data_IF_717831225654
#
_entry.id   IF_717831225654
#
_cell.length_a   1.000
_cell.length_b   1.000
_cell.length_c   1.000
_cell.angle_alpha   90.00
_cell.angle_beta   90.00
_cell.angle_gamma   90.00
#
_symmetry.space_group_name_H-M   'P 1'
#
loop_
_entity.id
_entity.type
_entity.pdbx_description
1 polymer ?
#
# COMPACT_ATOMS: atom_id res chain seq x y z
N UNK A 1 -12.57 -16.99 30.49
CA UNK A 1 -13.09 -17.62 31.24
C UNK A 1 -11.40 -18.30 31.34
N UNK A 2 -10.91 -19.10 32.78
CA UNK A 2 -9.46 -19.46 32.28
C UNK A 2 -9.66 -20.74 31.69
N UNK A 3 -8.00 -20.74 30.91
CA UNK A 3 -8.38 -22.29 30.21
C UNK A 3 -8.81 -23.45 30.77
N UNK A 4 -9.51 -24.74 30.64
CA UNK A 4 -9.67 -25.84 30.41
C UNK A 4 -8.50 -26.43 31.04
N UNK A 5 -8.42 -27.51 32.33
CA UNK A 5 -7.42 -28.05 32.41
C UNK A 5 -7.74 -29.93 31.11
N UNK A 6 -6.37 -30.15 31.08
CA UNK A 6 -6.09 -30.81 29.51
C UNK A 6 -6.24 -29.69 28.26
N UNK A 7 -5.99 -28.71 28.17
CA UNK A 7 -6.22 -27.65 26.99
C UNK A 7 -4.90 -27.74 26.24
N UNK A 8 -4.90 -28.33 24.81
CA UNK A 8 -4.51 -28.73 24.09
C UNK A 8 -4.06 -27.62 23.15
N UNK A 9 -3.20 -27.06 23.03
CA UNK A 9 -2.43 -25.44 22.36
C UNK A 9 -2.51 -25.70 20.55
N UNK A 10 -2.26 -27.21 20.58
CA UNK A 10 -2.26 -27.56 19.04
C UNK A 10 -3.71 -27.68 18.38
N UNK A 11 -4.60 -28.67 19.79
CA UNK A 11 -5.91 -28.77 18.85
C UNK A 11 -6.73 -27.33 18.85
N UNK A 12 -6.88 -26.44 20.07
CA UNK A 12 -7.22 -25.52 19.58
C UNK A 12 -6.96 -24.42 18.78
N UNK A 13 -5.45 -24.22 17.92
CA UNK A 13 -5.27 -23.74 17.14
C UNK A 13 -5.38 -24.48 15.42
N UNK A 14 -5.82 -25.49 15.67
CA UNK A 14 -5.96 -26.59 14.36
C UNK A 14 -7.42 -26.11 14.02
N UNK A 15 -8.26 -26.08 15.29
CA UNK A 15 -9.68 -26.06 14.98
C UNK A 15 -9.91 -24.21 14.53
N UNK A 16 -9.26 -23.50 15.06
CA UNK A 16 -9.67 -21.85 14.51
C UNK A 16 -9.15 -22.08 12.97
N UNK A 17 -7.96 -22.16 12.55
CA UNK A 17 -7.11 -22.36 11.75
C UNK A 17 -8.12 -23.33 10.49
N UNK A 18 -8.75 -24.35 11.05
CA UNK A 18 -9.73 -25.01 10.01
C UNK A 18 -10.75 -24.57 9.74
N UNK A 19 -11.49 -23.58 10.91
CA UNK A 19 -12.85 -23.22 10.42
C UNK A 19 -12.38 -21.97 9.68
N UNK A 20 -11.42 -21.21 9.43
CA UNK A 20 -11.24 -19.90 8.93
C UNK A 20 -10.83 -20.02 7.56
N UNK A 21 -10.00 -21.17 7.04
CA UNK A 21 -9.28 -21.82 6.04
C UNK A 21 -10.33 -22.40 5.36
N UNK A 22 -11.16 -23.09 5.75
CA UNK A 22 -12.06 -24.08 4.76
C UNK A 22 -13.19 -23.17 4.33
N UNK A 23 -13.25 -22.17 5.14
CA UNK A 23 -14.68 -21.08 4.78
C UNK A 23 -14.15 -20.26 3.61
N UNK A 24 -12.80 -19.49 3.51
CA UNK A 24 -11.93 -19.23 2.57
C UNK A 24 -12.24 -20.23 1.28
N UNK A 25 -11.29 -21.27 1.51
CA UNK A 25 -11.49 -22.66 0.24
C UNK A 25 -12.40 -22.29 -0.60
N UNK A 26 -13.61 -23.22 0.61
CA UNK A 26 -14.99 -22.98 -0.40
C UNK A 26 -15.53 -21.54 -0.74
N UNK A 27 -15.02 -20.81 -0.52
CA UNK A 27 -15.57 -18.82 -1.02
C UNK A 27 -14.95 -18.75 -2.73
N UNK A 28 -13.31 -19.13 -2.45
CA UNK A 28 -12.34 -19.19 -3.50
C UNK A 28 -13.09 -20.23 -4.95
N UNK A 29 -13.59 -21.33 -4.30
CA UNK A 29 -13.94 -22.29 -5.12
C UNK A 29 -15.21 -22.49 -5.38
N UNK A 30 -15.82 -21.42 -4.89
CA UNK A 30 -17.38 -21.10 -5.16
C UNK A 30 -18.29 -21.56 -6.50
N UNK A 31 -17.46 -22.38 -7.57
CA UNK A 31 -18.00 -22.59 -8.63
C UNK A 31 -17.98 -24.22 -8.36
N UNK A 32 -17.35 -24.79 -7.38
CA UNK A 32 -17.37 -26.23 -7.64
C UNK A 32 -18.60 -26.44 -5.80
N UNK A 33 -19.22 -27.43 -6.37
CA UNK A 33 -20.52 -27.80 -5.21
C UNK A 33 -19.75 -28.55 -4.50
N UNK A 34 -18.96 -29.77 -4.39
CA UNK A 34 -19.20 -30.97 -3.97
C UNK A 34 -17.43 -31.07 -3.58
N UNK A 35 -16.78 -30.67 -1.96
CA UNK A 35 -15.77 -30.95 -1.55
C UNK A 35 -14.67 -31.76 -1.99
N UNK A 36 -15.41 -32.61 -2.58
CA UNK A 36 -14.54 -34.27 -2.71
C UNK A 36 -14.73 -34.66 -4.31
N UNK A 37 -14.93 -33.85 -5.26
CA UNK A 37 -14.79 -33.65 -6.45
C UNK A 37 -13.59 -33.63 -7.09
N UNK A 38 -13.12 -35.11 -7.59
CA UNK A 38 -11.76 -35.59 -7.89
C UNK A 38 -11.69 -35.23 -9.48
N UNK A 39 -12.92 -34.75 -10.34
CA UNK A 39 -13.31 -35.36 -11.41
C UNK A 39 -12.56 -34.14 -12.60
N UNK A 40 -12.18 -32.96 -11.81
CA UNK A 40 -11.46 -31.87 -12.86
C UNK A 40 -10.55 -31.43 -11.59
N UNK A 41 -9.44 -30.90 -12.32
CA UNK A 41 -8.27 -30.29 -11.51
C UNK A 41 -8.51 -29.34 -10.50
N UNK A 42 -9.96 -28.72 -11.24
CA UNK A 42 -9.93 -27.67 -9.73
C UNK A 42 -10.95 -28.24 -8.73
N UNK A 43 -11.60 -29.32 -9.44
CA UNK A 43 -12.02 -29.86 -8.06
C UNK A 43 -10.99 -30.64 -6.94
N UNK A 44 -10.03 -31.35 -7.87
CA UNK A 44 -9.02 -32.23 -7.00
C UNK A 44 -8.27 -31.13 -6.27
N UNK A 45 -7.73 -29.69 -6.71
CA UNK A 45 -7.37 -28.85 -5.77
C UNK A 45 -8.06 -28.41 -4.85
N UNK A 46 -9.44 -27.96 -5.08
CA UNK A 46 -9.96 -27.66 -3.93
C UNK A 46 -10.01 -28.41 -2.65
N UNK A 47 -9.94 -30.07 -3.02
CA UNK A 47 -9.92 -31.32 -2.30
C UNK A 47 -8.34 -31.18 -1.20
N UNK A 48 -7.44 -30.71 -2.04
CA UNK A 48 -6.18 -30.99 -1.65
C UNK A 48 -6.03 -29.71 -0.67
N UNK A 49 -6.72 -28.30 -1.10
CA UNK A 49 -6.69 -27.24 0.00
C UNK A 49 -7.21 -27.38 1.74
N UNK A 50 -8.47 -28.01 1.16
CA UNK A 50 -9.20 -28.25 2.53
C UNK A 50 -8.50 -29.13 3.72
N UNK A 51 -8.56 -28.67 4.96
CA UNK A 51 -7.90 -29.18 5.95
C UNK A 51 -9.28 -30.04 6.75
N UNK A 52 -8.63 -31.48 7.28
CA UNK A 52 -9.10 -32.12 8.16
C UNK A 52 -8.66 -31.98 9.62
N UNK A 53 -9.66 -32.66 10.41
CA UNK A 53 -9.31 -32.59 11.99
C UNK A 53 -8.55 -33.52 12.68
N UNK A 54 -7.83 -34.88 11.39
CA UNK A 54 -6.88 -35.65 11.38
C UNK A 54 -5.78 -35.34 10.64
N UNK A 55 -5.48 -34.31 10.28
CA UNK A 55 -4.14 -33.73 9.45
C UNK A 55 -3.41 -33.55 10.46
N UNK A 56 -2.10 -34.13 10.04
CA UNK A 56 -0.86 -33.68 11.39
C UNK A 56 -0.60 -32.36 11.06
N UNK A 57 0.22 -31.45 11.77
CA UNK A 57 0.47 -30.27 11.86
C UNK A 57 1.82 -30.38 10.24
N UNK A 58 1.86 -30.83 9.68
CA UNK A 58 2.70 -30.77 8.46
C UNK A 58 1.69 -30.53 7.28
N UNK A 59 0.43 -31.50 7.53
CA UNK A 59 -0.37 -31.50 6.46
C UNK A 59 -1.00 -30.02 6.70
N UNK A 60 -1.21 -29.61 7.38
CA UNK A 60 -2.22 -28.46 8.11
C UNK A 60 -1.25 -27.09 7.35
N UNK A 61 0.01 -27.29 7.39
CA UNK A 61 0.53 -26.45 7.36
C UNK A 61 0.86 -26.06 5.49
N UNK A 62 0.86 -27.42 4.76
CA UNK A 62 0.98 -27.77 3.43
C UNK A 62 -0.26 -27.12 2.93
N UNK A 63 -1.56 -27.62 3.73
CA UNK A 63 -2.43 -27.31 3.34
C UNK A 63 -3.05 -25.92 2.96
N UNK A 64 -2.43 -24.81 3.97
CA UNK A 64 -2.58 -23.42 4.26
C UNK A 64 -1.50 -22.81 2.79
N UNK A 65 -0.42 -23.40 2.44
CA UNK A 65 0.10 -23.09 1.67
C UNK A 65 0.21 -23.17 0.73
N UNK A 66 -0.04 -24.59 -0.04
CA UNK A 66 -1.02 -24.57 -1.31
C UNK A 66 -2.27 -24.02 -1.78
N UNK A 67 -2.61 -23.39 -0.68
CA UNK A 67 -3.88 -22.68 -0.89
C UNK A 67 -3.26 -21.39 -1.30
N UNK A 68 -2.58 -20.63 -0.24
CA UNK A 68 -2.32 -19.07 -0.34
C UNK A 68 -1.16 -19.17 -1.40
N UNK A 69 -0.27 -19.87 -1.59
CA UNK A 69 0.75 -19.75 -2.89
C UNK A 69 0.55 -20.05 -3.93
N UNK A 70 -0.15 -21.04 -4.13
CA UNK A 70 0.08 -22.12 -5.01
C UNK A 70 -1.61 -22.23 -6.08
N UNK A 71 -2.19 -22.19 -5.26
CA UNK A 71 -3.71 -21.86 -5.83
C UNK A 71 -4.11 -20.33 -6.22
N UNK A 72 -2.90 -19.62 -5.39
CA UNK A 72 -3.12 -18.15 -5.77
C UNK A 72 -3.97 -17.27 -5.27
N UNK A 73 -4.40 -17.72 -3.94
CA UNK A 73 -5.34 -16.85 -3.35
C UNK A 73 -4.95 -15.53 -2.47
N UNK A 74 -3.45 -15.48 -1.73
CA UNK A 74 -2.78 -14.63 -1.49
C UNK A 74 -2.23 -13.62 -2.99
N UNK A 75 -2.09 -14.17 -4.28
CA UNK A 75 -2.01 -13.57 -5.40
C UNK A 75 -3.62 -12.74 -5.64
N UNK A 76 -4.58 -13.30 -5.02
CA UNK A 76 -6.25 -13.05 -5.80
C UNK A 76 -5.76 -11.86 -4.49
N UNK A 77 -5.63 -11.61 -3.63
CA UNK A 77 -5.35 -10.06 -2.56
C UNK A 77 -4.66 -9.27 -2.66
N UNK A 78 -3.98 -9.42 -3.94
CA UNK A 78 -2.71 -8.30 -4.28
C UNK A 78 -3.35 -7.52 -5.29
N UNK A 79 -3.34 -6.07 -5.66
CA UNK A 79 -4.17 -5.49 -6.69
C UNK A 79 -2.98 -5.71 -7.65
N UNK A 80 -3.86 -5.78 -8.96
CA UNK A 80 -3.10 -5.81 -10.21
C UNK A 80 -1.93 -4.95 -10.31
N UNK A 81 -1.40 -4.86 -10.55
CA UNK A 81 -0.03 -3.27 -11.26
C UNK A 81 0.09 -3.71 -12.38
N UNK A 82 -0.22 -2.76 -13.70
CA UNK A 82 0.36 -2.67 -14.57
C UNK A 82 1.62 -1.54 -14.42
N UNK A 83 2.68 -2.79 -14.12
CA UNK A 83 4.19 -1.98 -13.96
C UNK A 83 4.84 -2.18 -15.86
N UNK A 84 5.60 -0.88 -15.35
CA UNK A 84 7.20 -1.27 -16.09
C UNK A 84 8.33 -1.91 -15.27
N UNK A 85 9.11 -3.15 -15.46
CA UNK A 85 10.29 -3.05 -14.46
C UNK A 85 11.62 -1.75 -13.73
N UNK A 86 11.35 -1.55 -13.05
CA UNK A 86 12.75 -0.06 -13.47
C UNK A 86 13.79 -0.20 -13.80
N UNK A 87 14.33 -1.76 -14.19
CA UNK A 87 15.57 -1.35 -15.06
C UNK A 87 15.04 -1.27 -17.05
N UNK A 88 14.01 -1.21 -17.05
CA UNK A 88 13.35 -1.13 -18.48
C UNK A 88 13.08 0.28 -18.40
N UNK A 89 12.49 0.64 -17.22
CA UNK A 89 12.72 2.72 -16.90
C UNK A 89 13.40 2.98 -17.18
N UNK A 90 15.04 2.60 -16.45
CA UNK A 90 15.91 3.53 -15.98
C UNK A 90 16.56 3.52 -17.54
N UNK A 91 16.87 2.11 -18.68
CA UNK A 91 17.65 2.13 -19.59
C UNK A 91 16.97 3.64 -20.82
N UNK A 92 15.80 3.95 -20.84
CA UNK A 92 14.99 4.61 -21.33
C UNK A 92 15.33 6.29 -20.64
N UNK A 93 15.31 6.45 -19.70
CA UNK A 93 15.10 7.62 -18.77
C UNK A 93 16.53 7.94 -17.65
N UNK A 94 17.10 8.78 -18.25
CA UNK A 94 17.93 9.22 -16.89
C UNK A 94 16.70 10.49 -16.34
N UNK A 95 16.61 10.41 -14.88
CA UNK A 95 16.00 11.61 -13.85
C UNK A 95 17.26 11.83 -12.81
N UNK A 96 16.42 13.52 -12.28
CA UNK A 96 17.01 13.90 -11.28
C UNK A 96 16.27 12.65 -9.73
N UNK A 97 17.57 12.83 -8.95
CA UNK A 97 17.10 11.99 -7.64
C UNK A 97 15.52 12.54 -7.64
N UNK A 98 14.81 11.15 -6.69
CA UNK A 98 13.25 11.07 -6.37
C UNK A 98 13.45 11.14 -5.30
N UNK A 99 12.51 11.92 -4.33
CA UNK A 99 12.19 11.75 -2.86
C UNK A 99 10.62 11.28 -3.64
N UNK A 100 10.47 9.94 -2.88
CA UNK A 100 9.08 9.49 -2.98
C UNK A 100 8.66 9.31 -1.14
N UNK A 101 7.38 9.59 -0.92
CA UNK A 101 6.78 9.54 0.59
C UNK A 101 5.66 8.74 0.19
N UNK A 102 5.13 7.90 1.01
CA UNK A 102 4.45 6.99 1.20
C UNK A 102 3.21 6.95 2.28
N UNK A 103 1.83 7.14 2.08
CA UNK A 103 1.04 7.18 3.08
C UNK A 103 -0.03 6.10 2.70
N UNK A 104 -0.61 5.45 4.13
CA UNK A 104 -1.61 4.49 3.92
C UNK A 104 -2.38 4.92 5.39
N UNK A 105 -3.79 4.81 4.75
CA UNK A 105 -5.07 4.64 5.79
C UNK A 105 -4.64 3.40 6.72
N UNK A 106 -4.59 3.69 8.67
CA UNK A 106 -4.62 2.94 9.16
C UNK A 106 -5.32 1.69 8.74
N UNK A 107 -5.43 0.04 9.02
CA UNK A 107 -6.19 -1.07 8.18
C UNK A 107 -7.55 -0.86 9.58
N UNK A 108 -7.31 -0.33 11.01
CA UNK A 108 -8.56 -0.60 11.40
C UNK A 108 -9.27 0.71 11.29
N UNK A 109 -9.18 1.68 10.38
CA UNK A 109 -10.23 2.28 9.98
C UNK A 109 -10.34 2.53 8.61
N UNK A 110 -9.74 1.51 7.93
CA UNK A 110 -10.60 1.45 6.53
C UNK A 110 -11.78 0.29 6.47
N UNK A 111 -13.00 0.94 5.64
CA UNK A 111 -14.13 0.16 5.35
C UNK A 111 -13.81 -0.91 5.22
N UNK A 112 -15.04 -2.20 5.65
CA UNK A 112 -14.91 -3.45 5.29
C UNK A 112 -15.41 -3.53 3.61
N UNK A 113 -14.48 -4.53 2.92
CA UNK A 113 -14.79 -4.74 1.64
C UNK A 113 -14.13 -3.78 0.43
N UNK A 114 -13.21 -2.81 1.17
CA UNK A 114 -12.51 -1.69 0.66
C UNK A 114 -10.67 -2.08 0.78
N UNK A 115 -10.18 -1.53 -0.16
CA UNK A 115 -8.30 -1.25 -0.03
C UNK A 115 -8.30 -0.05 0.56
N UNK A 116 -7.42 -0.38 1.46
CA UNK A 116 -6.63 1.08 1.98
C UNK A 116 -6.30 1.68 1.25
N UNK A 117 -6.92 3.00 1.62
CA UNK A 117 -5.94 4.41 0.78
C UNK A 117 -4.82 4.65 0.96
N UNK A 118 -4.16 4.69 -0.17
CA UNK A 118 -2.50 5.11 -0.56
C UNK A 118 -2.76 6.34 -0.51
N UNK A 119 -1.82 7.05 -0.14
CA UNK A 119 -1.33 8.54 -0.77
C UNK A 119 -0.02 9.00 -1.13
N UNK A 120 0.24 9.38 -1.87
CA UNK A 120 1.90 9.61 -2.42
C UNK A 120 2.42 10.80 -2.82
N UNK A 121 3.52 11.09 -2.28
CA UNK A 121 3.98 12.41 -2.51
C UNK A 121 5.89 12.53 -3.16
N UNK A 122 5.91 12.96 -4.11
CA UNK A 122 7.35 13.04 -4.86
C UNK A 122 7.54 14.25 -4.94
N UNK A 123 9.25 14.56 -4.62
CA UNK A 123 9.81 15.87 -5.35
C UNK A 123 11.04 15.36 -5.68
N UNK A 124 11.56 15.95 -7.15
CA UNK A 124 12.79 15.88 -6.91
C UNK A 124 13.73 16.80 -6.60
N UNK A 125 15.29 16.08 -6.46
CA UNK A 125 16.36 16.87 -5.89
C UNK A 125 16.86 17.32 -7.13
N UNK A 126 16.70 18.70 -7.38
CA UNK A 126 17.52 19.91 -8.26
C UNK A 126 18.82 19.41 -7.97
N UNK A 127 19.31 19.44 -7.24
CA UNK A 127 21.53 19.73 -6.62
C UNK A 127 21.02 19.01 -5.30
N UNK A 128 22.24 17.92 -5.31
CA UNK A 128 23.15 18.01 -6.18
C UNK A 128 22.56 16.78 -7.14
N UNK A 129 23.44 16.75 -8.41
CA UNK A 129 23.07 15.81 -9.52
C UNK A 129 23.24 14.49 -9.23
N UNK A 130 22.12 13.22 -10.00
CA UNK A 130 22.34 12.34 -9.02
C UNK A 130 23.65 11.53 -8.77
N UNK A 131 24.70 11.75 -9.83
CA UNK A 131 26.04 10.96 -9.76
C UNK A 131 26.45 11.57 -8.04
N UNK A 132 26.14 12.84 -7.84
CA UNK A 132 26.68 13.25 -6.40
C UNK A 132 25.93 12.98 -5.62
N UNK A 133 25.41 11.98 -5.00
CA UNK A 133 24.14 11.89 -3.96
C UNK A 133 25.27 10.75 -3.24
N UNK A 134 26.04 11.36 -2.55
CA UNK A 134 26.34 10.88 -1.07
C UNK A 134 25.29 9.52 0.08
N UNK A 135 26.15 8.78 0.43
CA UNK A 135 25.40 8.54 1.73
C UNK A 135 25.43 8.84 2.45
N UNK A 136 25.98 9.81 2.97
CA UNK A 136 26.07 11.12 4.14
C UNK A 136 25.05 11.97 4.02
N UNK A 137 24.48 12.60 2.42
CA UNK A 137 23.42 12.78 2.13
C UNK A 137 22.21 12.23 2.62
N UNK A 138 21.99 11.08 1.92
CA UNK A 138 20.85 10.50 1.91
C UNK A 138 20.73 10.03 3.36
N UNK A 139 21.74 9.79 4.53
CA UNK A 139 21.54 9.81 5.93
C UNK A 139 20.89 10.86 6.52
N UNK A 140 21.28 11.93 6.07
CA UNK A 140 21.06 13.23 6.75
C UNK A 140 19.24 13.81 6.13
N UNK A 141 19.04 13.75 5.23
CA UNK A 141 17.76 13.77 4.03
C UNK A 141 16.54 12.59 5.20
N UNK A 142 17.08 11.54 5.00
CA UNK A 142 16.46 10.41 6.36
C UNK A 142 15.94 10.76 7.64
N UNK A 143 16.96 11.20 8.23
CA UNK A 143 16.77 12.31 9.72
C UNK A 143 15.79 13.02 9.04
N UNK A 144 15.84 14.04 8.84
CA UNK A 144 14.60 15.24 8.47
C UNK A 144 13.51 14.57 8.15
N UNK A 145 13.44 13.66 6.85
CA UNK A 145 12.07 13.06 7.17
C UNK A 145 11.22 12.61 8.17
N UNK A 146 12.05 12.15 8.91
CA UNK A 146 11.82 11.42 10.16
C UNK A 146 11.35 12.36 11.03
N UNK A 147 12.06 13.66 11.52
CA UNK A 147 11.78 14.53 12.55
C UNK A 147 10.59 15.27 12.01
N UNK A 148 10.44 15.35 10.68
CA UNK A 148 9.73 16.15 10.15
C UNK A 148 7.94 15.64 9.73
N UNK A 149 8.07 13.93 9.51
CA UNK A 149 7.01 13.41 9.13
C UNK A 149 6.76 11.96 9.68
N UNK A 150 7.73 11.39 11.05
CA UNK A 150 7.84 10.18 11.52
C UNK A 150 7.54 10.18 12.44
N UNK A 151 7.79 11.16 13.49
CA UNK A 151 7.72 11.27 14.78
C UNK A 151 7.16 12.63 15.37
N UNK A 152 5.72 12.59 15.67
CA UNK A 152 5.03 11.55 15.25
C UNK A 152 4.18 11.70 14.12
N UNK A 153 3.96 10.01 13.25
CA UNK A 153 3.67 10.15 11.90
C UNK A 153 2.44 11.09 11.60
N UNK A 154 3.36 11.54 10.67
CA UNK A 154 2.05 12.93 10.17
C UNK A 154 0.87 11.97 9.12
N UNK A 155 -0.28 13.08 9.66
CA UNK A 155 -1.58 12.73 9.30
C UNK A 155 -1.89 13.50 7.59
N UNK A 156 -2.29 13.17 6.65
CA UNK A 156 -2.91 13.94 5.40
C UNK A 156 -4.02 13.39 5.12
N UNK A 157 -5.01 14.36 5.77
CA UNK A 157 -6.27 14.36 5.55
C UNK A 157 -6.63 14.32 3.99
N UNK A 158 -6.92 13.22 3.27
CA UNK A 158 -7.31 13.36 1.98
C UNK A 158 -8.80 13.42 1.72
N UNK A 159 -9.06 14.07 0.60
CA UNK A 159 -10.36 15.16 0.37
C UNK A 159 -10.68 14.81 -1.37
N UNK A 160 -11.73 15.48 -1.55
CA UNK A 160 -12.06 15.52 -2.76
C UNK A 160 -11.42 16.66 -3.85
N UNK A 161 -11.12 17.71 -3.21
CA UNK A 161 -10.71 18.86 -3.45
C UNK A 161 -9.10 18.54 -4.05
N UNK A 162 -8.68 19.00 -5.37
CA UNK A 162 -7.54 18.74 -6.13
C UNK A 162 -6.68 20.09 -5.85
N UNK A 163 -5.82 20.20 -5.02
CA UNK A 163 -5.08 21.47 -5.12
C UNK A 163 -3.20 21.17 -6.24
N UNK A 164 -2.55 21.75 -6.94
CA UNK A 164 -1.64 21.35 -7.13
C UNK A 164 -0.23 22.59 -6.81
N UNK A 165 0.58 22.24 -6.47
CA UNK A 165 2.01 23.18 -5.93
C UNK A 165 2.91 22.54 -7.19
N UNK A 166 3.29 23.92 -8.23
CA UNK A 166 4.50 23.58 -8.89
C UNK A 166 5.74 24.92 -8.59
N UNK A 167 6.36 23.92 -8.13
CA UNK A 167 7.80 25.01 -8.10
C UNK A 167 9.38 24.30 -8.95
N UNK A 168 8.86 24.49 -10.26
CA UNK A 168 9.89 22.91 -11.12
C UNK A 168 11.40 23.59 -10.69
N UNK A 169 11.46 25.23 -10.36
CA UNK A 169 13.30 25.23 -9.97
C UNK A 169 13.49 24.06 -9.19
N UNK A 170 12.63 24.30 -8.14
CA UNK A 170 12.83 23.55 -6.30
C UNK A 170 12.37 21.74 -6.85
N UNK A 171 11.71 21.70 -7.87
CA UNK A 171 11.84 20.15 -8.28
C UNK A 171 10.44 19.87 -7.69
N UNK A 172 9.66 20.64 -7.20
CA UNK A 172 8.25 20.40 -7.17
C UNK A 172 7.09 20.44 -7.69
N UNK A 173 6.54 19.10 -8.03
CA UNK A 173 5.24 18.80 -8.62
C UNK A 173 4.37 18.37 -7.78
N UNK A 174 3.14 18.78 -7.66
CA UNK A 174 2.40 17.89 -6.78
C UNK A 174 1.00 18.42 -7.33
N UNK A 175 0.16 17.12 -6.99
CA UNK A 175 -1.26 16.74 -6.97
C UNK A 175 -1.46 16.13 -5.64
N UNK A 176 -2.39 16.95 -4.98
CA UNK A 176 -2.82 16.57 -3.95
C UNK A 176 -4.42 16.75 -3.67
N UNK A 177 -4.82 15.81 -2.96
CA UNK A 177 -6.09 15.47 -2.74
C UNK A 177 -6.71 15.43 -1.26
N UNK A 178 -7.03 16.96 -1.40
CA UNK A 178 -7.28 17.05 0.60
C UNK A 178 -8.57 17.55 0.29
N UNK A 179 -8.83 17.92 2.07
CA UNK A 179 -10.05 18.12 2.61
C UNK A 179 -10.11 19.34 2.51
N UNK A 180 -9.74 20.80 2.36
CA UNK A 180 -9.37 21.91 2.51
C UNK A 180 -7.96 22.72 1.80
N UNK A 181 -8.39 23.73 1.42
CA UNK A 181 -7.03 24.83 0.74
C UNK A 181 -6.00 24.60 2.17
N UNK A 182 -6.36 24.87 3.59
CA UNK A 182 -5.67 24.69 5.05
C UNK A 182 -4.64 23.65 5.27
N UNK A 183 -5.73 22.39 4.47
CA UNK A 183 -5.04 21.24 4.48
C UNK A 183 -4.00 20.81 3.47
N UNK A 184 -4.15 21.23 2.45
CA UNK A 184 -2.79 21.72 1.45
C UNK A 184 -1.67 22.78 1.63
N UNK A 185 -1.84 23.66 2.48
CA UNK A 185 -0.66 24.87 2.48
C UNK A 185 0.01 23.85 3.27
N UNK A 186 -1.13 22.81 4.69
CA UNK A 186 0.13 22.15 5.41
C UNK A 186 0.89 21.13 5.11
N UNK A 187 0.20 20.67 4.04
CA UNK A 187 0.52 19.26 3.56
C UNK A 187 2.12 19.67 2.97
N UNK A 188 2.02 20.99 2.01
CA UNK A 188 2.77 21.76 1.37
C UNK A 188 4.15 22.10 2.32
N UNK A 189 3.72 22.49 3.66
CA UNK A 189 4.64 23.27 4.44
C UNK A 189 5.86 22.11 4.58
N UNK A 190 5.19 20.64 5.25
CA UNK A 190 5.77 19.83 5.65
C UNK A 190 6.27 19.25 4.66
N UNK A 191 6.16 18.97 3.66
CA UNK A 191 6.91 18.76 2.23
C UNK A 191 8.03 19.49 2.32
N UNK A 192 8.19 20.80 2.00
CA UNK A 192 8.81 21.50 1.73
C UNK A 192 10.39 21.79 2.90
N UNK A 193 9.52 21.55 3.95
CA UNK A 193 10.74 22.03 5.28
C UNK A 193 11.47 20.62 5.55
N UNK A 194 11.26 19.58 5.01
CA UNK A 194 12.43 18.27 4.63
C UNK A 194 13.37 18.97 3.78
N UNK A 195 13.25 19.77 2.99
CA UNK A 195 14.37 20.87 2.27
C UNK A 195 14.73 21.99 2.95
N UNK A 196 14.44 22.22 3.94
CA UNK A 196 13.80 23.91 4.66
C UNK A 196 13.91 24.57 3.64
N UNK A 197 12.69 24.32 2.57
CA UNK A 197 12.29 25.36 1.59
C UNK A 197 11.26 26.08 1.90
N UNK A 198 11.03 27.37 2.15
CA UNK A 198 9.59 28.15 2.59
C UNK A 198 8.83 28.22 0.96
N UNK A 199 7.62 27.27 1.08
CA UNK A 199 6.31 27.83 0.67
C UNK A 199 6.38 29.32 -0.09
N UNK A 200 5.86 28.92 -1.32
CA UNK A 200 5.61 29.91 -1.62
C UNK A 200 4.43 29.95 -2.77
N UNK A 201 3.39 30.87 -2.25
CA UNK A 201 1.92 30.44 -2.38
C UNK A 201 1.19 31.05 -3.43
N UNK A 202 1.96 31.60 -4.52
CA UNK A 202 1.60 31.81 -6.18
C UNK A 202 2.11 30.53 -6.93
N UNK A 203 2.94 29.45 -6.36
CA UNK A 203 2.35 27.90 -7.06
C UNK A 203 1.79 27.68 -6.63
N UNK A 204 0.74 27.47 -5.52
CA UNK A 204 -0.41 26.59 -5.38
C UNK A 204 -1.74 27.35 -6.41
N UNK A 205 -2.11 26.51 -6.87
CA UNK A 205 -3.47 26.09 -7.59
C UNK A 205 -4.73 25.34 -6.72
N UNK A 206 -5.95 25.93 -6.93
CA UNK A 206 -7.03 25.48 -6.18
C UNK A 206 -7.63 24.48 -7.18
N UNK A 207 -8.05 23.32 -7.89
CA UNK A 207 -8.97 22.75 -8.54
C UNK A 207 -10.23 22.37 -7.87
N UNK A 208 -11.40 23.55 -8.27
CA UNK A 208 -12.78 23.10 -8.15
C UNK A 208 -13.23 22.32 -9.32
N UNK A 209 -14.07 20.78 -8.50
CA UNK A 209 -14.24 20.11 -9.32
C UNK A 209 -16.40 20.16 -9.41
N UNK A 210 -16.73 20.48 -10.90
CA UNK A 210 -18.01 20.17 -11.01
C UNK A 210 -18.78 19.08 -10.97
N UNK A 211 -17.47 17.85 -10.65
CA UNK A 211 -18.24 16.14 -10.92
C UNK A 211 -18.59 15.85 -9.26
N UNK A 212 -19.51 15.14 -8.92
CA UNK A 212 -20.07 14.74 -7.71
C UNK A 212 -19.08 13.21 -7.89
N UNK A 213 -18.79 13.18 -6.71
CA UNK A 213 -17.80 11.68 -6.49
C UNK A 213 -18.82 10.94 -5.53
N UNK A 214 -19.55 10.14 -5.96
CA UNK A 214 -20.59 9.66 -4.61
C UNK A 214 -19.57 8.51 -3.71
N UNK A 215 -20.20 8.46 -2.73
CA UNK A 215 -19.34 7.82 -1.27
C UNK A 215 -20.11 6.31 -1.95
N UNK A 216 -20.78 6.01 -2.30
CA UNK A 216 -21.40 4.66 -2.76
C UNK A 216 -21.15 4.58 -4.46
N UNK A 217 -19.84 3.81 -5.10
CA UNK A 217 -20.27 3.88 -6.58
C UNK A 217 -21.05 3.53 -7.20
N UNK A 218 -21.31 4.06 -8.28
CA UNK A 218 -22.98 3.30 -9.09
C UNK A 218 -21.81 1.78 -9.27
N UNK A 219 -22.83 0.99 -9.77
CA UNK A 219 -22.78 0.08 -10.74
C UNK A 219 -22.74 -0.49 -12.16
N UNK A 220 -22.19 -0.63 -12.80
CA UNK A 220 -22.09 -0.73 -13.84
C UNK A 220 -22.25 -2.46 -14.25
N UNK A 221 -22.32 -2.86 -15.70
CA UNK A 221 -22.41 -4.41 -16.56
C UNK A 221 -20.87 -3.78 -16.88
N UNK A 222 -20.18 -5.03 -16.68
CA UNK A 222 -18.79 -5.15 -17.33
C UNK A 222 -18.77 -6.11 -17.65
N UNK A 223 -18.02 -6.80 -18.67
CA UNK A 223 -17.99 -8.08 -19.04
C UNK A 223 -19.25 -9.21 -18.49
N UNK A 224 -20.26 -8.81 -18.66
CA UNK A 224 -21.53 -9.79 -19.00
C UNK A 224 -21.68 -9.26 -17.29
N UNK A 225 -21.21 -9.21 -16.35
CA UNK A 225 -21.47 -9.27 -15.19
C UNK A 225 -21.61 -7.74 -14.56
N UNK A 226 -22.91 -7.13 -13.60
CA UNK A 226 -22.95 -6.24 -13.31
C UNK A 226 -21.68 -5.93 -11.74
N UNK A 227 -20.90 -4.94 -12.19
CA UNK A 227 -19.90 -5.07 -10.63
C UNK A 227 -20.10 -3.66 -10.30
N UNK A 228 -19.51 -3.25 -8.74
CA UNK A 228 -19.24 -2.62 -8.51
C UNK A 228 -18.48 -1.20 -8.90
N UNK A 229 -18.75 -0.26 -9.25
CA UNK A 229 -17.05 0.83 -10.08
C UNK A 229 -16.17 0.92 -8.96
N UNK A 230 -15.07 1.04 -8.82
CA UNK A 230 -14.21 1.48 -8.04
C UNK A 230 -14.16 3.29 -7.54
N UNK A 231 -14.18 3.12 -6.39
CA UNK A 231 -14.29 4.41 -5.70
C UNK A 231 -13.68 5.77 -6.07
N UNK A 232 -13.90 6.26 -6.54
CA UNK A 232 -13.22 7.53 -6.97
C UNK A 232 -13.13 8.85 -5.28
N UNK A 233 -11.89 9.20 -5.53
CA UNK A 233 -11.36 10.24 -4.90
C UNK A 233 -11.57 10.00 -3.13
N UNK A 234 -11.56 8.87 -2.69
CA UNK A 234 -12.09 8.62 -1.00
C UNK A 234 -11.37 9.16 -0.42
N UNK A 235 -11.99 9.66 0.36
CA UNK A 235 -11.62 10.64 2.16
C UNK A 235 -11.41 9.71 3.10
N UNK A 236 -10.22 9.81 3.33
CA UNK A 236 -9.30 9.18 4.63
C UNK A 236 -8.26 9.51 5.41
N UNK A 237 -7.85 9.46 6.39
CA UNK A 237 -7.07 10.18 6.84
C UNK A 237 -5.64 9.13 6.98
N UNK A 238 -4.92 9.61 6.17
CA UNK A 238 -3.63 8.53 5.47
C UNK A 238 -2.23 8.84 6.77
N UNK A 239 -1.57 8.15 6.98
CA UNK A 239 -0.10 8.63 7.96
C UNK A 239 0.85 8.07 6.90
N UNK A 240 1.51 8.63 7.36
CA UNK A 240 3.47 8.41 6.91
C UNK A 240 3.57 6.89 7.11
N UNK A 241 4.03 6.25 6.00
CA UNK A 241 4.51 4.78 6.43
C UNK A 241 6.32 5.06 6.09
N UNK A 242 6.22 5.04 4.82
CA UNK A 242 8.19 5.56 4.65
C UNK A 242 7.96 6.20 3.53
N UNK A 243 9.59 6.35 3.46
CA UNK A 243 10.18 7.12 2.39
C UNK A 243 11.37 6.58 1.36
N UNK A 244 11.45 6.71 0.71
CA UNK A 244 12.38 6.76 -0.51
C UNK A 244 13.23 7.35 -1.36
N UNK A 245 14.03 7.31 -1.95
CA UNK A 245 15.03 7.59 -2.14
C UNK A 245 14.84 6.89 -3.74
N UNK A 246 14.44 7.34 -4.94
CA UNK A 246 15.45 6.88 -6.05
C UNK A 246 16.30 7.87 -7.02
N UNK A 247 17.38 6.69 -7.33
CA UNK A 247 18.56 7.10 -8.05
C UNK A 247 19.00 6.43 -9.85
N UNK A 248 19.07 7.49 -10.43
CA UNK A 248 19.22 6.51 -11.74
C UNK A 248 20.50 5.67 -11.56
N UNK A 249 20.32 4.83 -12.61
CA UNK A 249 21.70 3.42 -12.13
C UNK A 249 21.39 2.82 -10.77
N UNK A 250 20.84 3.05 -10.16
CA UNK A 250 20.14 1.59 -8.78
C UNK A 250 18.64 1.28 -8.85
N UNK A 251 18.63 0.13 -9.38
CA UNK A 251 18.01 -0.87 -9.64
C UNK A 251 16.84 -0.62 -8.06
N UNK A 252 17.34 -0.71 -7.12
CA UNK A 252 16.59 -0.59 -5.73
C UNK A 252 16.79 0.23 -5.39
N UNK A 253 15.64 1.27 -4.71
CA UNK A 253 15.24 2.52 -3.95
C UNK A 253 16.01 2.58 -2.78
N UNK A 254 16.75 3.71 -2.10
CA UNK A 254 17.36 3.44 -0.64
C UNK A 254 16.40 3.55 -0.40
N UNK A 255 16.05 2.64 1.00
CA UNK A 255 14.98 3.01 1.95
C UNK A 255 15.71 4.21 2.80
N UNK A 256 14.57 5.37 2.73
CA UNK A 256 15.38 6.51 4.07
C UNK A 256 14.56 6.11 5.05
N UNK A 257 13.28 6.10 5.04
CA UNK A 257 12.41 6.00 6.62
C UNK A 257 11.66 5.13 6.65
N UNK A 258 11.14 3.97 7.87
CA UNK A 258 10.20 3.20 7.52
C UNK A 258 9.75 3.48 9.18
N UNK A 259 8.52 3.19 9.13
CA UNK A 259 7.78 3.31 10.59
C UNK A 259 7.28 1.88 10.52
N UNK A 260 7.71 1.12 11.43
CA UNK A 260 6.75 0.41 12.07
C UNK A 260 7.34 -0.83 11.19
N UNK A 261 8.87 -1.23 10.78
CA UNK A 261 9.54 -2.18 9.97
C UNK A 261 8.98 -2.36 8.72
N UNK A 262 8.14 -1.50 8.14
CA UNK A 262 7.49 -1.70 7.27
C UNK A 262 8.47 -1.83 5.78
N UNK A 263 9.82 -1.33 5.68
CA UNK A 263 11.08 -2.12 4.90
C UNK A 263 11.80 -2.40 5.39
N UNK A 264 12.80 -3.10 4.91
CA UNK A 264 13.79 -3.69 5.12
C UNK A 264 14.88 -2.71 4.78
N UNK A 265 16.33 -2.79 5.47
CA UNK A 265 17.94 -1.66 5.57
C UNK A 265 17.36 -0.04 5.24
N UNK A 266 15.89 0.20 5.91
CA UNK A 266 15.79 1.62 6.29
C UNK A 266 17.02 2.19 6.74
N UNK A 267 17.48 3.77 6.23
CA UNK A 267 18.21 3.96 7.43
C UNK A 267 17.97 5.00 8.50
N UNK A 268 16.56 5.08 8.30
CA UNK A 268 16.09 5.55 9.85
C UNK A 268 14.82 4.48 9.99
N UNK A 269 14.78 4.14 11.41
CA UNK A 269 13.62 3.23 11.71
C UNK A 269 13.07 4.02 13.10
N UNK A 270 11.79 4.04 12.57
CA UNK A 270 10.70 4.47 13.39
C UNK A 270 9.47 3.76 14.42
#
# INVERSE_FOLDING_TARGET
>A
MPLPEGFSEWEHLQDQIIRIHNRQVRDYFSDIVEDNDLTTPRGSLRHACLMKDEDTSVMTQLRLWLFEVTAGHAKSLQPDIYGLPVTTFQERYTFAPQVQLYFLEPANQTESGYPQVAGEISFRLTEPAYENITPTEAHNLARRIKSVLATPPFVWKKGRTVCTYKDEKKGYNFQLYVTSETEARRVIEQVLDIRTHTPDWDYLTIHESRRNFPIVPPSRTIYGKSRRMPRKRPRADVRFRCASLHLHGVSNPINLVAVGGSRKKALEIV
#
